data_IF_680382266158
#
_entry.id   IF_680382266158
#
_cell.length_a   1.000
_cell.length_b   1.000
_cell.length_c   1.000
_cell.angle_alpha   90.00
_cell.angle_beta   90.00
_cell.angle_gamma   90.00
#
_symmetry.space_group_name_H-M   'P 1'
#
loop_
_entity.id
_entity.type
_entity.pdbx_description
1 polymer ?
#
# COMPACT_ATOMS: atom_id res chain seq x y z
N UNK A 1 15.67 13.55 30.16
CA UNK A 1 14.39 13.03 29.18
C UNK A 1 14.85 13.57 27.69
N UNK A 2 15.98 12.44 27.16
CA UNK A 2 16.75 13.08 25.54
C UNK A 2 15.80 12.31 24.47
N UNK A 3 15.08 12.99 24.02
CA UNK A 3 14.56 12.43 22.57
C UNK A 3 15.58 12.16 21.58
N UNK A 4 16.12 11.48 21.50
CA UNK A 4 17.07 11.18 20.95
C UNK A 4 16.12 9.70 20.04
N UNK A 5 16.03 10.04 18.37
CA UNK A 5 15.97 8.99 17.12
C UNK A 5 14.72 9.43 16.65
N UNK A 6 15.43 10.28 15.59
CA UNK A 6 14.13 9.79 14.44
C UNK A 6 14.81 10.97 13.26
N UNK A 7 16.11 10.65 12.85
CA UNK A 7 16.78 11.07 11.91
C UNK A 7 17.32 10.03 10.69
N UNK A 8 16.49 9.50 10.35
CA UNK A 8 16.60 8.36 9.35
C UNK A 8 16.47 9.08 7.92
N UNK A 9 16.95 9.43 7.11
CA UNK A 9 17.30 10.28 5.95
C UNK A 9 16.64 9.59 5.25
N UNK A 10 15.32 10.46 4.80
CA UNK A 10 14.91 9.78 3.78
C UNK A 10 15.05 10.51 2.54
N UNK A 11 15.50 9.29 1.56
CA UNK A 11 16.09 10.00 0.67
C UNK A 11 15.11 9.97 -0.48
N UNK A 12 14.19 11.35 -0.43
CA UNK A 12 13.14 11.67 -0.92
C UNK A 12 12.84 11.64 -3.00
N UNK A 13 14.63 11.87 -3.12
CA UNK A 13 14.76 11.43 -4.62
C UNK A 13 14.96 10.23 -5.15
N UNK A 14 15.21 9.73 -4.39
CA UNK A 14 14.95 8.19 -4.91
C UNK A 14 13.79 7.59 -4.64
N UNK A 15 12.72 7.50 -3.70
CA UNK A 15 11.28 7.06 -3.22
C UNK A 15 10.28 7.65 -4.13
N UNK A 16 10.56 8.87 -4.88
CA UNK A 16 9.44 9.49 -5.23
C UNK A 16 9.90 9.02 -6.88
N UNK A 17 10.43 8.68 -7.58
CA UNK A 17 10.27 8.08 -8.68
C UNK A 17 10.23 6.51 -8.91
N UNK A 18 10.94 5.93 -7.76
CA UNK A 18 10.19 4.42 -7.62
C UNK A 18 8.85 4.32 -7.59
N UNK A 19 7.89 5.40 -6.50
CA UNK A 19 6.58 5.38 -6.52
C UNK A 19 5.64 5.58 -7.87
N UNK A 20 6.50 6.84 -8.39
CA UNK A 20 5.96 7.26 -9.57
C UNK A 20 6.17 6.11 -10.77
N UNK A 21 7.28 5.23 -10.48
CA UNK A 21 7.95 3.96 -11.87
C UNK A 21 6.44 3.16 -11.21
N UNK A 22 6.10 2.60 -10.06
CA UNK A 22 5.18 1.74 -9.65
C UNK A 22 4.09 2.00 -9.71
N UNK A 23 3.36 3.16 -9.56
CA UNK A 23 2.21 3.72 -10.07
C UNK A 23 2.02 3.79 -11.78
N UNK A 24 2.88 3.97 -12.81
CA UNK A 24 3.18 4.25 -14.07
C UNK A 24 2.85 2.25 -14.49
N UNK A 25 3.71 1.21 -13.59
CA UNK A 25 3.76 0.13 -14.12
C UNK A 25 2.03 -0.58 -13.94
N UNK A 26 1.76 -0.04 -12.47
CA UNK A 26 0.28 -0.43 -12.41
C UNK A 26 -0.77 0.21 -13.01
N UNK A 27 -0.08 1.00 -13.54
CA UNK A 27 -1.66 1.97 -14.35
C UNK A 27 -1.27 1.30 -15.54
N UNK A 28 -0.12 1.12 -16.19
CA UNK A 28 -0.10 0.63 -17.43
C UNK A 28 -0.51 -1.07 -17.68
N UNK A 29 0.21 -1.92 -17.36
CA UNK A 29 0.25 -3.05 -16.83
C UNK A 29 -0.95 -3.96 -16.50
N UNK A 30 -1.60 -3.02 -15.14
CA UNK A 30 -2.68 -3.73 -14.51
C UNK A 30 -3.67 -2.89 -14.79
N UNK A 31 -4.50 -2.01 -15.66
CA UNK A 31 -5.29 -0.97 -16.16
C UNK A 31 -6.22 -2.04 -16.77
N UNK A 32 -5.41 -3.20 -17.76
CA UNK A 32 -6.07 -4.41 -17.93
C UNK A 32 -6.71 -5.80 -17.81
N UNK A 33 -5.45 -6.21 -16.57
CA UNK A 33 -5.05 -7.65 -16.54
C UNK A 33 -6.26 -7.69 -14.84
N UNK A 34 -7.18 -8.05 -15.24
CA UNK A 34 -8.27 -8.56 -13.94
C UNK A 34 -7.81 -10.38 -13.91
N UNK A 35 -7.71 -10.78 -12.89
CA UNK A 35 -7.58 -12.42 -13.07
C UNK A 35 -8.52 -12.64 -12.49
N UNK A 36 -9.39 -13.24 -12.71
CA UNK A 36 -10.99 -13.48 -12.45
C UNK A 36 -11.60 -12.85 -11.80
N UNK A 37 -11.40 -11.19 -11.79
CA UNK A 37 -12.20 -10.32 -10.99
C UNK A 37 -11.21 -9.41 -10.17
N UNK A 38 -10.66 -10.21 -9.37
CA UNK A 38 -9.50 -9.46 -8.41
C UNK A 38 -8.48 -8.69 -9.57
N UNK A 39 -7.91 -8.00 -8.37
CA UNK A 39 -7.06 -7.01 -9.37
C UNK A 39 -5.85 -6.51 -8.26
N UNK A 40 -4.24 -7.04 -8.14
CA UNK A 40 -3.82 -6.29 -7.50
C UNK A 40 -3.50 -5.13 -7.68
N UNK A 41 -3.19 -4.30 -6.94
CA UNK A 41 -2.86 -3.30 -6.08
C UNK A 41 -1.46 -3.21 -5.66
N UNK A 42 -0.59 -2.66 -6.64
CA UNK A 42 0.76 -2.36 -6.09
C UNK A 42 1.12 -1.37 -5.61
N UNK A 43 0.61 -0.12 -5.84
CA UNK A 43 1.00 1.13 -4.70
C UNK A 43 0.76 0.54 -3.14
N UNK A 44 -0.54 -0.11 -3.26
CA UNK A 44 -1.05 -0.72 -2.08
C UNK A 44 0.25 -1.46 -0.91
N UNK A 45 0.50 -2.50 -2.01
CA UNK A 45 1.52 -3.65 -1.24
C UNK A 45 3.01 -2.88 -1.22
N UNK A 46 2.99 -2.25 -1.78
CA UNK A 46 4.51 -1.00 -1.50
C UNK A 46 4.14 -0.27 -0.26
N UNK A 47 3.35 0.29 0.11
CA UNK A 47 3.11 1.17 1.01
C UNK A 47 2.65 0.60 2.43
N UNK A 48 2.27 -0.60 2.18
CA UNK A 48 1.88 -1.67 3.10
C UNK A 48 3.49 -2.47 3.52
N UNK A 49 3.92 -3.22 2.72
CA UNK A 49 5.60 -3.24 3.03
C UNK A 49 6.64 -2.36 3.85
N UNK A 50 6.31 -1.24 3.23
CA UNK A 50 6.81 0.23 3.60
C UNK A 50 6.70 0.22 5.27
N UNK A 51 5.42 0.50 5.42
CA UNK A 51 4.76 0.64 6.39
C UNK A 51 5.52 -0.49 7.56
N UNK A 52 5.13 -1.63 6.94
CA UNK A 52 5.52 -2.74 8.01
C UNK A 52 7.18 -3.19 8.14
N UNK A 53 8.35 -2.19 7.22
CA UNK A 53 9.26 -2.38 7.65
C UNK A 53 9.94 -1.48 7.86
N UNK A 54 9.62 -0.07 7.82
CA UNK A 54 10.31 1.01 8.13
C UNK A 54 9.70 1.61 8.88
N UNK A 55 8.61 2.12 9.30
CA UNK A 55 7.61 3.15 9.98
C UNK A 55 6.15 3.49 9.73
N UNK A 56 5.25 3.38 10.65
CA UNK A 56 4.12 3.75 10.64
C UNK A 56 3.85 5.44 9.78
N UNK A 57 5.09 6.45 10.48
CA UNK A 57 5.15 7.65 9.57
C UNK A 57 5.44 7.67 7.98
N UNK A 58 6.39 6.91 7.55
CA UNK A 58 6.89 6.61 6.28
C UNK A 58 5.84 6.28 5.66
N UNK A 59 5.47 5.21 5.98
CA UNK A 59 4.12 4.35 5.51
C UNK A 59 2.40 5.70 4.98
N UNK A 60 2.42 6.06 5.83
CA UNK A 60 1.71 7.23 6.06
C UNK A 60 1.94 8.51 4.78
N UNK A 61 2.95 9.10 4.92
CA UNK A 61 3.76 10.15 3.78
C UNK A 61 3.26 9.47 2.56
N UNK A 62 4.12 8.60 2.16
CA UNK A 62 3.97 7.55 0.71
C UNK A 62 2.82 7.22 0.41
N UNK A 63 1.62 6.49 1.49
CA UNK A 63 0.49 6.17 0.98
C UNK A 63 -0.37 7.26 0.59
N UNK A 64 0.05 8.79 1.28
CA UNK A 64 -0.88 9.53 0.83
C UNK A 64 -0.27 10.46 -0.15
N UNK A 65 0.77 10.71 -0.35
CA UNK A 65 1.46 10.97 -1.89
C UNK A 65 1.17 9.88 -3.22
N UNK A 66 1.71 8.71 -3.05
CA UNK A 66 1.34 7.70 -4.05
C UNK A 66 -0.27 7.32 -4.08
N UNK A 67 -1.09 7.55 -3.05
CA UNK A 67 -2.47 7.79 -3.77
C UNK A 67 -3.13 8.90 -4.25
N UNK A 68 -3.02 10.31 -3.94
CA UNK A 68 -2.61 11.37 -4.84
C UNK A 68 -2.27 11.10 -6.03
N UNK A 69 -0.79 10.17 -6.58
CA UNK A 69 -0.72 10.31 -8.03
C UNK A 69 -1.79 9.35 -8.56
N UNK A 70 -2.21 8.15 -7.80
CA UNK A 70 -2.94 7.22 -8.46
C UNK A 70 -4.37 7.78 -8.86
N UNK A 71 -4.89 8.29 -7.81
CA UNK A 71 -6.31 9.56 -7.78
C UNK A 71 -5.86 10.15 -9.27
N UNK A 72 -4.95 11.25 -9.06
CA UNK A 72 -5.07 12.20 -10.32
C UNK A 72 -4.70 10.95 -12.03
N UNK A 73 -3.99 9.58 -11.91
CA UNK A 73 -4.15 8.97 -13.16
C UNK A 73 -5.20 8.32 -13.07
N UNK A 74 -5.86 7.71 -12.47
CA UNK A 74 -7.27 7.28 -12.30
C UNK A 74 -8.75 7.68 -13.04
N UNK A 75 -8.72 9.07 -13.02
CA UNK A 75 -10.01 9.79 -12.76
C UNK A 75 -11.12 9.66 -11.80
N UNK A 76 -10.96 9.29 -11.16
CA UNK A 76 -11.49 8.47 -10.12
C UNK A 76 -11.87 10.02 -8.85
N UNK A 77 -12.53 10.20 -7.70
CA UNK A 77 -12.75 10.56 -6.73
C UNK A 77 -11.24 11.08 -6.06
N UNK A 78 -10.88 12.75 -6.14
CA UNK A 78 -9.71 12.81 -5.80
C UNK A 78 -9.69 12.61 -4.32
N UNK A 79 -8.62 12.38 -3.90
CA UNK A 79 -8.02 11.54 -2.65
C UNK A 79 -8.81 10.67 -1.71
N UNK A 80 -9.55 9.32 -3.02
CA UNK A 80 -10.02 8.66 -2.49
C UNK A 80 -9.41 7.38 -2.44
N UNK A 81 -7.92 6.89 -3.36
CA UNK A 81 -6.90 6.58 -2.42
C UNK A 81 -5.86 6.69 -2.07
N UNK A 82 -5.51 8.15 -1.32
CA UNK A 82 -4.58 8.56 -0.90
C UNK A 82 -5.24 8.21 1.06
N UNK A 83 -6.84 8.64 0.79
CA UNK A 83 -7.27 8.25 2.18
C UNK A 83 -7.22 6.71 2.13
N UNK A 84 -7.96 6.02 1.46
CA UNK A 84 -7.97 4.51 1.27
C UNK A 84 -6.14 3.41 2.06
N UNK A 85 -5.31 4.21 1.62
CA UNK A 85 -3.66 3.73 1.50
C UNK A 85 -3.25 4.55 2.92
N UNK A 86 -3.49 5.41 3.37
CA UNK A 86 -3.24 5.72 4.63
C UNK A 86 -3.77 5.15 5.79
N UNK A 87 -5.28 4.69 5.83
CA UNK A 87 -5.48 3.94 6.85
C UNK A 87 -5.17 2.69 6.74
N UNK A 88 -4.71 2.09 5.40
CA UNK A 88 -4.03 0.65 5.25
C UNK A 88 -2.51 0.91 6.06
N UNK A 89 -2.09 2.11 5.58
CA UNK A 89 -0.21 1.96 6.38
C UNK A 89 -0.72 1.78 7.96
N UNK A 90 -1.54 2.96 7.96
CA UNK A 90 -1.58 2.33 9.71
C UNK A 90 -1.86 1.38 10.48
N UNK A 91 -2.68 0.42 10.13
CA UNK A 91 -3.19 -0.38 10.70
C UNK A 91 -1.63 -1.58 10.62
N UNK A 92 -0.73 -1.49 9.57
CA UNK A 92 0.33 -2.04 9.19
C UNK A 92 1.72 -1.36 9.84
N UNK A 93 1.71 -0.41 9.99
CA UNK A 93 2.96 0.20 10.82
C UNK A 93 2.77 0.30 11.98
N UNK A 94 1.96 0.02 12.93
CA UNK A 94 1.90 0.16 13.95
C UNK A 94 2.23 -0.98 14.61
N UNK A 95 2.88 -0.87 16.50
CA UNK A 95 3.88 -1.87 17.06
C UNK A 95 3.22 -2.87 17.53
N UNK A 96 2.00 -2.90 17.75
CA UNK A 96 0.83 -3.61 18.65
C UNK A 96 0.95 -5.13 17.87
N UNK A 97 1.08 -5.52 16.83
CA UNK A 97 0.98 -6.86 15.87
C UNK A 97 2.23 -7.38 16.28
N UNK A 98 3.01 -6.78 17.34
CA UNK A 98 4.43 -7.63 18.05
C UNK A 98 4.39 -8.70 18.52
N UNK A 99 2.95 -8.85 19.06
CA UNK A 99 2.85 -10.40 19.88
C UNK A 99 1.93 -11.02 19.36
N UNK A 100 1.50 -11.00 17.79
CA UNK A 100 1.07 -11.80 16.70
C UNK A 100 1.74 -12.68 16.25
N UNK A 101 2.50 -13.60 16.82
CA UNK A 101 2.88 -15.33 16.22
C UNK A 101 4.01 -15.13 15.90
N UNK A 102 4.49 -15.62 14.76
CA UNK A 102 5.30 -15.42 13.75
C UNK A 102 5.16 -13.98 13.02
N UNK A 103 6.71 -13.49 12.33
CA UNK A 103 6.90 -12.21 11.26
C UNK A 103 5.82 -12.77 10.26
N UNK A 104 5.65 -13.51 9.86
CA UNK A 104 4.66 -13.78 8.72
C UNK A 104 3.72 -14.06 9.06
N UNK A 105 3.05 -14.64 9.79
CA UNK A 105 1.84 -14.40 10.34
C UNK A 105 1.24 -13.18 11.14
N UNK A 106 1.69 -12.22 11.46
CA UNK A 106 1.81 -11.05 11.72
C UNK A 106 1.46 -10.08 10.37
N UNK A 107 2.34 -10.49 9.28
CA UNK A 107 2.47 -9.60 8.16
C UNK A 107 1.31 -10.06 7.15
N UNK A 108 0.73 -11.23 7.54
CA UNK A 108 -0.52 -11.74 6.47
C UNK A 108 -1.52 -10.82 6.83
N UNK A 109 -1.73 -11.50 8.62
CA UNK A 109 -2.96 -10.91 9.30
C UNK A 109 -3.03 -8.94 8.81
N UNK A 110 -1.86 -8.37 9.34
CA UNK A 110 -1.90 -6.82 8.69
C UNK A 110 -2.17 -6.56 7.30
N UNK A 111 -1.54 -7.29 6.50
CA UNK A 111 -1.79 -7.29 4.60
C UNK A 111 -3.51 -7.61 4.53
N UNK A 112 -3.51 -8.46 5.33
CA UNK A 112 -5.52 -8.94 5.00
C UNK A 112 -6.43 -7.64 5.73
N UNK A 113 -6.08 -7.13 6.82
CA UNK A 113 -6.80 -6.15 7.44
C UNK A 113 -6.54 -4.67 6.44
N UNK A 114 -5.42 -4.33 6.18
CA UNK A 114 -5.00 -3.48 5.88
C UNK A 114 -5.90 -3.26 3.81
N UNK A 115 -5.24 -4.34 3.49
CA UNK A 115 -6.08 -4.80 1.75
C UNK A 115 -7.73 -4.31 1.82
N UNK A 116 -8.03 -5.25 3.26
CA UNK A 116 -10.01 -5.15 3.48
C UNK A 116 -9.92 -3.65 3.75
N UNK A 117 -9.55 -3.02 4.63
CA UNK A 117 -10.14 -1.60 4.54
C UNK A 117 -9.69 -1.09 3.65
N UNK A 118 -8.92 -0.66 3.02
CA UNK A 118 -8.55 0.19 1.95
C UNK A 118 -9.66 -0.53 0.27
N UNK A 119 -10.07 -1.70 0.22
CA UNK A 119 -10.94 -1.79 -0.84
C UNK A 119 -12.56 -1.21 -0.43
N UNK A 120 -12.73 -1.97 0.68
CA UNK A 120 -14.00 -1.14 1.87
C UNK A 120 -14.67 0.80 1.57
N UNK A 121 -13.10 1.17 1.77
CA UNK A 121 -13.04 2.85 1.91
C UNK A 121 -13.20 3.38 0.66
N UNK A 122 -12.50 2.71 -0.27
CA UNK A 122 -12.80 2.80 -2.22
C UNK A 122 -14.06 2.86 -2.30
N UNK A 123 -14.89 1.55 -2.01
CA UNK A 123 -16.36 1.45 -2.02
C UNK A 123 -17.16 2.21 -1.44
N UNK A 124 -16.73 3.11 -0.17
CA UNK A 124 -17.91 3.82 0.80
C UNK A 124 -17.48 5.43 -0.17
N UNK A 125 -16.52 5.83 -0.63
CA UNK A 125 -16.22 6.93 -1.48
C UNK A 125 -16.88 6.74 -2.54
N UNK A 126 -16.42 6.06 -3.15
CA UNK A 126 -17.81 5.66 -4.97
C UNK A 126 -18.75 5.85 -4.50
N UNK A 127 -19.38 4.97 -3.33
CA UNK A 127 -20.84 5.33 -3.04
C UNK A 127 -21.46 6.64 -2.86
N UNK A 128 -20.74 7.26 -1.70
CA UNK A 128 -20.48 8.61 -1.47
C UNK A 128 -20.58 9.66 -2.74
N UNK A 129 -20.27 9.60 -3.92
CA UNK A 129 -19.81 10.35 -4.85
C UNK A 129 -20.60 9.98 -6.18
N UNK A 130 -21.85 9.11 -5.75
CA UNK A 130 -23.17 8.96 -6.63
C UNK A 130 -22.85 8.02 -7.53
N UNK A 131 -21.66 7.35 -7.79
CA UNK A 131 -21.87 6.15 -8.19
C UNK A 131 -22.44 4.99 -7.84
N UNK A 132 -23.52 4.01 -9.11
CA UNK A 132 -24.05 3.08 -8.21
C UNK A 132 -23.33 1.67 -8.03
N UNK A 133 -23.41 1.35 -7.05
CA UNK A 133 -22.50 0.20 -6.37
C UNK A 133 -23.50 -1.51 -6.57
N UNK A 134 -23.26 -2.39 -6.82
CA UNK A 134 -23.86 -3.30 -6.59
C UNK A 134 -22.99 -3.91 -5.65
N UNK A 135 -22.96 -3.64 -4.51
CA UNK A 135 -22.25 -4.08 -3.19
C UNK A 135 -22.04 -5.63 -2.79
N UNK A 136 -23.05 -6.38 -3.61
CA UNK A 136 -23.00 -7.63 -3.40
C UNK A 136 -21.58 -7.92 -4.27
N UNK A 137 -21.76 -7.51 -5.63
CA UNK A 137 -20.49 -8.12 -6.55
C UNK A 137 -19.48 -7.41 -5.83
N UNK A 138 -19.49 -6.11 -6.05
CA UNK A 138 -17.94 -5.57 -5.45
C UNK A 138 -17.09 -6.30 -4.34
N UNK A 139 -18.36 -6.66 -3.21
CA UNK A 139 -17.74 -7.12 -2.13
C UNK A 139 -17.23 -8.85 -2.63
N UNK A 140 -17.80 -9.80 -2.74
CA UNK A 140 -17.85 -10.96 -3.17
C UNK A 140 -17.11 -11.54 -4.32
N UNK A 141 -16.95 -10.81 -5.50
CA UNK A 141 -16.54 -10.75 -6.87
C UNK A 141 -15.15 -9.86 -7.30
N UNK A 142 -15.30 -8.50 -6.69
CA UNK A 142 -13.80 -8.07 -6.61
C UNK A 142 -13.16 -7.87 -5.64
N UNK A 143 -13.59 -7.01 -4.65
CA UNK A 143 -12.42 -7.05 -3.27
C UNK A 143 -12.31 -8.20 -2.62
N UNK A 144 -13.21 -9.10 -2.47
CA UNK A 144 -12.82 -10.35 -1.77
C UNK A 144 -11.80 -11.04 -2.09
N UNK A 145 -11.48 -11.17 -3.94
CA UNK A 145 -10.60 -11.76 -4.52
C UNK A 145 -9.22 -10.84 -4.74
N UNK A 146 -9.60 -9.55 -4.09
CA UNK A 146 -8.30 -8.65 -4.51
C UNK A 146 -7.52 -8.91 -2.89
N UNK A 147 -8.30 -8.68 -1.78
CA UNK A 147 -7.70 -8.88 -0.78
C UNK A 147 -7.04 -10.38 -0.67
N UNK A 148 -7.98 -11.56 -0.80
CA UNK A 148 -7.03 -12.91 -0.92
C UNK A 148 -5.83 -12.57 -1.71
N UNK A 149 -5.83 -11.98 -2.90
CA UNK A 149 -4.67 -11.67 -4.20
C UNK A 149 -3.59 -10.98 -3.27
N UNK A 150 -4.08 -9.95 -3.02
CA UNK A 150 -2.64 -9.12 -2.28
C UNK A 150 -2.32 -8.89 -0.91
N UNK A 151 -3.54 -9.71 -0.08
CA UNK A 151 -2.33 -10.80 1.18
C UNK A 151 -1.28 -11.86 0.69
N UNK A 152 -1.63 -12.68 -0.27
CA UNK A 152 -0.91 -13.83 -0.94
C UNK A 152 0.14 -13.08 -1.01
N UNK A 153 0.25 -12.21 -2.16
CA UNK A 153 1.19 -11.63 -2.83
C UNK A 153 2.33 -10.98 -1.79
N UNK A 154 1.82 -10.00 -0.89
CA UNK A 154 2.54 -9.47 0.12
C UNK A 154 3.84 -10.15 0.82
N UNK A 155 3.82 -11.26 1.05
CA UNK A 155 5.08 -12.22 1.68
C UNK A 155 5.94 -12.07 0.49
N UNK A 156 5.31 -12.54 -1.15
CA UNK A 156 6.36 -12.81 -2.12
C UNK A 156 6.90 -10.96 -2.78
N UNK A 157 6.40 -10.09 -2.59
CA UNK A 157 7.01 -8.75 -3.10
C UNK A 157 7.69 -8.23 -1.96
N UNK A 158 7.42 -8.39 -0.56
CA UNK A 158 8.19 -8.43 0.65
C UNK A 158 9.69 -8.30 0.19
N UNK A 159 10.00 -10.00 -0.50
CA UNK A 159 11.82 -9.73 -1.14
C UNK A 159 12.46 -9.09 -1.78
N UNK A 160 11.64 -8.46 -2.94
CA UNK A 160 12.45 -7.55 -4.07
C UNK A 160 12.53 -6.28 -2.82
N UNK A 161 11.23 -5.54 -2.46
CA UNK A 161 11.13 -4.22 -2.19
C UNK A 161 12.16 -4.75 -0.88
N UNK A 162 12.73 -5.47 0.01
CA UNK A 162 13.55 -5.64 0.99
C UNK A 162 15.15 -5.75 0.14
N UNK A 163 15.13 -6.32 -0.96
CA UNK A 163 16.48 -6.10 -1.62
C UNK A 163 16.61 -4.74 -2.37
N UNK A 164 15.57 -4.36 -2.90
CA UNK A 164 15.92 -2.69 -3.15
C UNK A 164 16.20 -1.44 -2.38
N UNK A 165 15.86 -1.57 -0.87
CA UNK A 165 15.89 -0.70 0.03
C UNK A 165 16.98 -1.01 0.26
N UNK A 166 18.12 -2.12 0.72
CA UNK A 166 18.96 -2.75 1.25
C UNK A 166 20.21 -2.02 0.01
N UNK A 167 19.98 -1.72 -1.17
CA UNK A 167 20.21 -1.44 -2.24
C UNK A 167 20.79 -0.03 -2.17
N UNK A 168 19.34 0.96 -2.12
CA UNK A 168 19.61 2.37 -2.20
C UNK A 168 20.10 2.72 -1.11
N UNK A 169 20.23 2.23 0.31
CA UNK A 169 21.10 2.25 0.93
C UNK A 169 22.40 2.60 1.70
N UNK A 170 23.23 1.82 0.09
CA UNK A 170 24.56 1.54 -0.25
C UNK A 170 25.41 2.76 -0.64
N UNK A 171 24.29 3.63 -1.46
CA UNK A 171 24.99 4.73 -2.01
C UNK A 171 24.88 5.96 -1.72
N UNK A 172 24.21 6.11 -0.55
CA UNK A 172 24.28 7.58 0.20
C UNK A 172 25.65 7.54 1.69
N UNK A 173 26.79 6.84 1.18
CA UNK A 173 27.78 6.54 1.75
C UNK A 173 29.06 6.82 1.22
N UNK A 174 28.90 7.22 -0.13
CA UNK A 174 30.22 7.48 -1.10
C UNK A 174 29.89 8.82 -1.40
N UNK A 175 29.50 9.90 -0.86
CA UNK A 175 29.96 11.20 -1.10
C UNK A 175 30.33 11.67 0.16
#
# INVERSE_FOLDING_TARGET
MTFHVWRRDINLYLSLPLLTGIALIQSILFSRVSVRGARPDLMLLVVLIWAFVRSMDEGVIWGFIGGLIIDLLSGGPLGATAIALVLAAFWTGQPWGQGLGTNVARLLLLALLSTATYHLVILIILAWTGHTIDWEFALLRVAGPSVLLNTILTPFIRQPLAWLSRRIRREGLNL
#
